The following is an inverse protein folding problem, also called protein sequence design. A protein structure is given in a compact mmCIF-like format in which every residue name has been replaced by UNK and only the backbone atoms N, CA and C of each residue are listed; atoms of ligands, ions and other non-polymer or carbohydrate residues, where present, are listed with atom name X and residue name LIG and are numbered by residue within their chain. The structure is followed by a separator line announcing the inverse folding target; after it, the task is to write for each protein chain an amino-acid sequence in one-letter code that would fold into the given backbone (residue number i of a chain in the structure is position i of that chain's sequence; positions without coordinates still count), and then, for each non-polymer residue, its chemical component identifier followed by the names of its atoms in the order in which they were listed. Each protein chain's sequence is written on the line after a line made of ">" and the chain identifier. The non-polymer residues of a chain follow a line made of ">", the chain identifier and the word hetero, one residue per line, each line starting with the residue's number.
data_IF_402361247372
#
_entry.id   IF_402361247372
#
_cell.length_a   1.000
_cell.length_b   1.000
_cell.length_c   1.000
_cell.angle_alpha   90.00
_cell.angle_beta   90.00
_cell.angle_gamma   90.00
#
_symmetry.space_group_name_H-M   'P 1'
#
loop_
_entity.id
_entity.type
_entity.pdbx_description
1 polymer ?
#
# COMPACT_ATOMS: atom_id res chain seq x y z
N UNK A 1 13.93 -18.82 -2.14
CA UNK A 1 13.77 -17.99 -2.90
C UNK A 1 12.86 -16.68 -1.70
N UNK A 2 13.05 -15.14 -1.89
CA UNK A 2 12.92 -14.61 -0.83
C UNK A 2 11.35 -14.05 -0.79
N UNK A 3 11.28 -13.96 -2.24
CA UNK A 3 9.44 -13.71 -2.17
C UNK A 3 8.55 -14.09 -1.96
N UNK A 4 8.62 -15.64 -1.45
CA UNK A 4 7.81 -16.22 -0.09
C UNK A 4 7.83 -16.15 1.19
N UNK A 5 8.72 -14.93 1.66
CA UNK A 5 8.33 -14.68 2.80
C UNK A 5 6.93 -13.60 2.82
N UNK A 6 5.86 -14.62 3.52
CA UNK A 6 4.96 -13.21 3.91
C UNK A 6 4.88 -11.97 4.47
N UNK A 7 5.98 -12.06 5.31
CA UNK A 7 5.55 -10.44 5.51
C UNK A 7 6.83 -9.28 4.59
N UNK A 8 7.50 -10.44 3.91
CA UNK A 8 7.94 -9.31 2.99
C UNK A 8 7.33 -8.85 1.57
N UNK A 9 6.09 -9.71 1.35
CA UNK A 9 5.28 -9.78 0.79
C UNK A 9 4.15 -8.74 1.26
N UNK A 10 4.21 -8.37 2.40
CA UNK A 10 3.67 -6.97 2.94
C UNK A 10 4.36 -5.96 2.85
N UNK A 11 5.32 -5.83 3.44
CA UNK A 11 6.80 -4.82 3.18
C UNK A 11 6.75 -4.34 1.49
N UNK A 12 6.68 -4.93 0.38
CA UNK A 12 6.89 -4.43 -0.73
C UNK A 12 5.49 -4.13 -1.13
N UNK A 13 4.30 -4.71 -0.92
CA UNK A 13 2.67 -4.15 -1.47
C UNK A 13 2.85 -2.74 -0.40
N UNK A 14 3.00 -2.36 1.03
CA UNK A 14 3.67 -1.35 1.64
C UNK A 14 4.09 -0.26 0.43
N UNK A 15 5.40 -0.48 0.20
CA UNK A 15 6.19 0.59 -0.80
C UNK A 15 5.92 0.86 -2.11
N UNK A 16 4.80 -0.57 -2.97
CA UNK A 16 4.64 0.24 -4.26
C UNK A 16 3.53 0.74 -3.49
N UNK A 17 2.24 0.71 -2.97
CA UNK A 17 1.42 1.31 -2.73
C UNK A 17 1.41 3.14 -1.70
N UNK A 18 2.61 3.22 -1.37
CA UNK A 18 3.10 4.53 -0.77
C UNK A 18 3.41 4.98 -2.01
N UNK A 19 4.20 4.57 -2.88
CA UNK A 19 4.74 5.44 -4.16
C UNK A 19 3.15 5.84 -4.94
N UNK A 20 2.35 4.70 -5.00
CA UNK A 20 1.12 5.21 -5.39
C UNK A 20 0.46 6.36 -5.16
N UNK A 21 0.13 6.17 -4.15
CA UNK A 21 -0.35 7.24 -2.73
C UNK A 21 0.02 8.60 -2.91
N UNK A 22 1.82 8.41 -3.04
CA UNK A 22 2.30 9.91 -3.08
C UNK A 22 2.36 10.61 -4.58
N UNK A 23 2.30 9.60 -5.51
CA UNK A 23 1.96 9.64 -6.74
C UNK A 23 0.62 11.12 -6.66
N UNK A 24 -1.08 10.18 -6.62
CA UNK A 24 -1.67 10.37 -6.75
C UNK A 24 -2.45 11.91 -6.22
N UNK A 25 -1.58 12.13 -5.13
CA UNK A 25 -1.78 13.06 -4.18
C UNK A 25 -0.40 14.09 -4.58
N UNK A 26 0.19 14.10 -5.00
CA UNK A 26 0.72 15.25 -5.74
C UNK A 26 0.29 15.62 -7.17
N UNK A 27 -0.04 14.98 -7.67
CA UNK A 27 -0.71 14.81 -9.00
C UNK A 27 -1.92 15.67 -8.62
N UNK A 28 -2.92 15.08 -7.65
CA UNK A 28 -4.08 15.80 -7.28
C UNK A 28 -4.13 17.45 -7.04
N UNK A 29 -3.23 17.52 -5.96
CA UNK A 29 -2.91 18.77 -5.50
C UNK A 29 -2.15 20.52 -6.78
N UNK A 30 -1.36 19.73 -7.34
CA UNK A 30 -0.98 20.15 -8.55
C UNK A 30 -1.81 20.31 -9.74
N UNK A 31 -3.11 19.36 -9.89
CA UNK A 31 -3.88 19.79 -10.54
C UNK A 31 -5.30 20.99 -10.20
N UNK A 32 -5.17 20.55 -9.14
CA UNK A 32 -5.92 22.16 -8.36
C UNK A 32 -5.42 23.31 -8.77
N UNK A 33 -4.09 23.67 -7.99
CA UNK A 33 -3.61 24.89 -7.80
C UNK A 33 -2.78 25.22 -9.49
N UNK A 34 -2.78 24.32 -10.36
CA UNK A 34 -3.10 24.41 -11.79
C UNK A 34 -3.23 24.15 -12.69
N UNK A 35 -4.82 25.08 -13.04
CA UNK A 35 -5.82 24.35 -13.28
C UNK A 35 -5.50 25.19 -15.07
N UNK A 36 -6.94 25.02 -16.25
CA UNK A 36 -6.40 25.61 -17.47
C UNK A 36 -6.20 26.69 -17.55
N UNK A 37 -5.80 27.05 -18.33
CA UNK A 37 -5.36 28.91 -18.60
C UNK A 37 -6.89 29.69 -18.43
N UNK A 38 -6.31 30.63 -17.80
CA UNK A 38 -8.09 31.37 -17.48
C UNK A 38 -9.05 30.73 -16.36
N UNK A 39 -8.76 29.74 -16.17
CA UNK A 39 -9.40 29.30 -14.72
C UNK A 39 -8.67 30.01 -12.95
N UNK A 40 -9.70 30.03 -12.45
CA UNK A 40 -9.29 30.03 -11.18
C UNK A 40 -8.99 28.69 -10.03
N UNK A 41 -7.62 28.67 -9.31
CA UNK A 41 -7.30 27.76 -8.53
C UNK A 41 -8.66 26.81 -7.91
N UNK A 42 -8.57 26.04 -8.09
CA UNK A 42 -9.62 24.77 -7.44
C UNK A 42 -9.67 24.84 -6.48
N UNK A 43 -10.49 24.53 -5.55
CA UNK A 43 -11.21 24.13 -3.95
C UNK A 43 -11.17 22.98 -3.54
N UNK A 44 -10.63 22.51 -2.49
CA UNK A 44 -10.75 20.98 -1.76
C UNK A 44 -11.82 20.09 -2.45
N UNK A 45 -12.97 20.85 -2.55
CA UNK A 45 -14.41 20.40 -3.13
C UNK A 45 -14.49 19.93 -4.14
N UNK A 46 -13.60 20.20 -4.82
CA UNK A 46 -13.49 19.72 -6.63
C UNK A 46 -12.02 18.39 -6.64
N UNK A 47 -11.09 18.50 -5.69
CA UNK A 47 -10.09 17.46 -5.66
C UNK A 47 -11.29 16.32 -4.90
N UNK A 48 -11.96 16.43 -3.87
CA UNK A 48 -13.22 15.30 -3.34
C UNK A 48 -13.79 14.71 -4.48
N UNK A 49 -14.62 16.27 -5.34
CA UNK A 49 -15.45 15.35 -6.48
C UNK A 49 -14.51 14.47 -7.60
N UNK A 50 -13.24 15.23 -7.90
CA UNK A 50 -12.68 14.18 -9.02
C UNK A 50 -12.35 12.75 -8.46
N UNK A 51 -12.12 12.74 -7.35
CA UNK A 51 -11.55 11.23 -7.09
C UNK A 51 -13.21 10.40 -6.59
N UNK A 52 -14.41 10.99 -6.20
CA UNK A 52 -15.42 10.57 -6.23
C UNK A 52 -15.94 10.05 -7.24
N UNK A 53 -15.47 11.01 -8.60
CA UNK A 53 -16.51 10.51 -9.96
C UNK A 53 -15.31 9.36 -10.48
N UNK A 54 -13.76 9.45 -9.85
CA UNK A 54 -13.12 8.84 -10.39
C UNK A 54 -12.88 6.88 -10.28
N UNK A 55 -13.24 6.90 -8.39
CA UNK A 55 -13.53 5.57 -8.23
C UNK A 55 -14.46 5.53 -7.19
N UNK A 56 -15.19 6.49 -6.96
CA UNK A 56 -16.11 6.34 -6.39
C UNK A 56 -16.04 6.56 -4.78
N UNK A 57 -14.87 7.05 -3.88
CA UNK A 57 -14.07 7.77 -3.19
C UNK A 57 -13.16 8.36 -2.89
N UNK A 58 -13.39 9.53 -2.01
CA UNK A 58 -12.21 10.36 -1.83
C UNK A 58 -11.80 10.43 -0.22
N UNK A 59 -10.63 10.03 0.18
CA UNK A 59 -9.84 10.22 1.06
C UNK A 59 -9.86 11.31 1.97
N UNK A 60 -9.95 12.36 1.30
CA UNK A 60 -10.36 13.88 2.16
C UNK A 60 -8.72 14.36 2.32
N UNK A 61 -8.62 15.48 2.43
CA UNK A 61 -7.08 16.17 2.59
C UNK A 61 -6.35 16.24 3.60
N UNK A 62 -7.16 15.71 4.98
CA UNK A 62 -6.67 15.40 6.31
C UNK A 62 -6.12 13.54 6.14
N UNK A 63 -6.98 12.85 5.34
CA UNK A 63 -6.97 11.78 5.47
C UNK A 63 -5.65 11.30 4.36
N UNK A 64 -5.35 11.74 3.40
CA UNK A 64 -4.34 11.53 2.37
C UNK A 64 -2.89 11.02 2.97
N UNK A 65 -2.90 12.41 4.24
CA UNK A 65 -2.00 12.63 4.42
C UNK A 65 -1.38 11.27 5.72
N UNK A 66 -2.21 11.07 6.51
CA UNK A 66 -2.58 10.05 7.50
C UNK A 66 -2.29 8.54 6.69
N UNK A 67 -2.93 8.73 5.87
CA UNK A 67 -2.50 7.41 4.92
C UNK A 67 -0.91 7.32 4.27
N UNK A 68 -0.85 8.34 4.05
CA UNK A 68 0.97 8.50 3.09
C UNK A 68 1.31 7.97 4.49
N UNK A 69 1.60 8.57 5.81
CA UNK A 69 2.31 8.03 7.04
C UNK A 69 2.31 6.78 7.45
N UNK A 70 0.71 6.17 7.82
CA UNK A 70 0.52 5.05 8.22
C UNK A 70 1.18 4.17 6.95
N UNK A 71 0.97 4.35 5.59
CA UNK A 71 1.94 3.07 4.54
C UNK A 71 2.85 3.20 4.16
N UNK A 72 3.76 4.39 4.49
CA UNK A 72 5.18 4.52 4.96
C UNK A 72 5.77 3.91 6.07
N UNK A 73 5.37 4.26 7.06
CA UNK A 73 5.84 3.40 8.62
C UNK A 73 5.45 1.87 8.41
N UNK A 74 4.47 1.20 7.76
CA UNK A 74 4.00 0.04 7.49
C UNK A 74 5.18 -0.43 6.70
N UNK A 75 5.67 -0.12 5.47
CA UNK A 75 6.79 -0.07 4.55
C UNK A 75 7.80 -0.93 5.71
N UNK A 76 8.75 0.18 6.08
CA UNK A 76 9.71 -0.29 7.01
C UNK A 76 9.73 -0.79 7.95
N UNK A 77 8.61 -1.32 8.83
CA UNK A 77 8.26 -2.07 9.76
C UNK A 77 8.27 -3.15 9.73
N UNK A 78 7.02 -3.77 8.22
CA UNK A 78 7.74 -5.16 7.99
C UNK A 78 8.36 -5.65 6.97
N UNK A 79 9.61 -4.62 7.05
CA UNK A 79 10.63 -4.97 6.22
C UNK A 79 11.95 -5.15 7.47
N UNK A 80 11.39 -4.42 8.76
CA UNK A 80 12.52 -4.74 9.89
C UNK A 80 11.76 -6.38 9.94
N UNK A 81 10.64 -6.62 9.87
CA UNK A 81 10.32 -8.19 10.65
C UNK A 81 10.37 -9.11 9.76
N UNK A 82 10.57 -8.96 8.40
CA UNK A 82 10.73 -9.71 7.51
C UNK A 82 12.33 -10.18 7.29
N UNK A 83 12.63 -9.40 8.03
CA UNK A 83 14.49 -9.74 8.48
C UNK A 83 14.75 -10.50 9.75
N UNK A 84 14.35 -10.30 10.65
CA UNK A 84 14.25 -10.58 12.03
C UNK A 84 13.71 -11.71 11.85
N UNK A 85 12.79 -12.77 11.74
CA UNK A 85 12.29 -13.62 11.35
C UNK A 85 13.21 -14.31 10.53
N UNK A 86 13.87 -14.25 9.50
CA UNK A 86 14.41 -14.61 8.74
C UNK A 86 15.88 -15.24 8.99
N UNK A 87 15.90 -16.70 9.66
CA UNK A 87 16.63 -16.99 10.53
C UNK A 87 16.53 -17.82 12.06
N UNK A 88 16.51 -16.50 12.66
CA UNK A 88 16.14 -16.80 14.06
C UNK A 88 14.69 -17.48 14.03
N UNK A 89 13.87 -17.28 13.39
CA UNK A 89 12.28 -18.17 13.81
C UNK A 89 12.10 -18.91 12.54
N UNK A 90 12.51 -18.99 11.26
CA UNK A 90 12.43 -19.22 10.16
C UNK A 90 13.68 -19.89 9.51
N UNK A 91 13.82 -21.16 9.35
CA UNK A 91 15.48 -21.64 9.23
C UNK A 91 15.05 -22.58 7.63
N UNK A 92 14.18 -22.80 6.98
CA UNK A 92 13.67 -23.47 6.50
C UNK A 92 13.47 -22.45 4.77
N UNK A 93 13.65 -22.81 4.16
CA UNK A 93 12.92 -22.07 2.90
C UNK A 93 11.53 -21.51 3.00
N UNK A 94 11.43 -19.98 2.51
CA UNK A 94 10.45 -19.28 2.42
C UNK A 94 8.70 -19.96 1.82
N UNK A 95 9.42 -20.27 0.35
CA UNK A 95 8.29 -21.42 0.12
C UNK A 95 7.69 -22.51 0.59
N UNK A 96 8.34 -23.41 1.57
CA UNK A 96 7.61 -24.34 2.48
C UNK A 96 6.93 -23.93 3.36
N UNK A 97 6.87 -22.72 3.85
CA UNK A 97 6.18 -21.77 5.10
C UNK A 97 4.64 -21.87 4.68
N UNK A 98 4.51 -21.54 3.21
CA UNK A 98 3.03 -22.01 2.80
C UNK A 98 2.37 -23.58 3.17
N UNK A 99 3.26 -24.69 2.92
CA UNK A 99 2.54 -25.66 3.03
C UNK A 99 1.67 -25.85 4.82
N UNK A 100 1.44 -25.19 5.46
CA UNK A 100 0.75 -25.18 6.53
C UNK A 100 -0.76 -25.02 5.79
N UNK A 101 -0.91 -23.80 5.14
CA UNK A 101 -2.41 -23.84 4.93
C UNK A 101 -2.72 -24.86 3.66
N UNK A 102 -1.75 -25.61 2.79
CA UNK A 102 -2.30 -26.52 1.73
C UNK A 102 -2.08 -28.08 2.31
N UNK A 103 -1.81 -28.36 3.89
CA UNK A 103 -1.99 -29.83 4.79
C UNK A 103 -3.02 -29.20 5.36
N UNK A 104 -3.95 -28.36 5.63
CA UNK A 104 -4.76 -28.20 6.65
C UNK A 104 -6.08 -29.02 5.90
N UNK A 105 -6.33 -30.21 7.07
CA UNK A 105 -7.26 -30.90 7.05
C UNK A 105 -8.91 -30.53 6.47
N UNK A 106 -9.30 -29.49 6.12
CA UNK A 106 -10.56 -29.16 5.36
C UNK A 106 -10.37 -29.28 3.99
N UNK A 107 -8.90 -29.26 3.55
CA UNK A 107 -9.41 -29.72 2.16
C UNK A 107 -9.60 -30.82 1.69
N UNK A 108 -9.83 -31.32 0.26
CA UNK A 108 -10.06 -32.68 0.19
C UNK A 108 -8.62 -32.98 0.23
N UNK A 109 -8.42 -34.70 0.70
CA UNK A 109 -6.93 -34.62 0.15
C UNK A 109 -6.77 -35.25 -0.91
N UNK A 110 -5.74 -34.56 -1.62
CA UNK A 110 -5.06 -35.60 -2.85
C UNK A 110 -4.36 -36.75 -2.61
#
# INVERSE_FOLDING_TARGET
>A
HFHYNPAHMLAVTFFFTTTLALSLHGALILSSTNPQKGQTVKQPEHEDSFFRDFIGYSVGTLGIHRLGLLLALNAGFWSAVCIVISGPLWTKSWPEWWNWWLELPIWPGV
#
